data_IF_225907312353
#
_entry.id   IF_225907312353
#
_cell.length_a   1.000
_cell.length_b   1.000
_cell.length_c   1.000
_cell.angle_alpha   90.00
_cell.angle_beta   90.00
_cell.angle_gamma   90.00
#
_symmetry.space_group_name_H-M   'P 1'
#
loop_
_entity.id
_entity.type
_entity.pdbx_description
1 polymer ?
#
# COMPACT_ATOMS: atom_id res chain seq x y z
N UNK A 1 10.17 19.67 -21.43
CA UNK A 1 9.95 19.21 -19.90
C UNK A 1 8.60 17.86 -19.86
N UNK A 2 7.47 18.07 -20.44
CA UNK A 2 6.83 17.16 -20.31
C UNK A 2 6.49 16.66 -21.43
N UNK A 3 7.11 15.85 -21.91
CA UNK A 3 7.44 14.88 -23.17
C UNK A 3 8.22 13.65 -22.57
N UNK A 4 9.18 14.12 -21.64
CA UNK A 4 10.20 13.18 -20.69
C UNK A 4 9.12 12.25 -20.44
N UNK A 5 8.46 12.59 -19.53
CA UNK A 5 7.49 11.53 -18.00
C UNK A 5 6.50 11.14 -19.30
N UNK A 6 5.93 11.52 -19.74
CA UNK A 6 5.04 10.41 -20.67
C UNK A 6 5.25 9.28 -21.70
N UNK A 7 6.71 9.38 -21.83
CA UNK A 7 7.33 7.89 -22.40
C UNK A 7 7.69 6.71 -21.80
N UNK A 8 7.78 6.53 -20.71
CA UNK A 8 7.77 5.37 -19.60
C UNK A 8 6.37 4.37 -18.99
N UNK A 9 5.72 4.01 -20.14
CA UNK A 9 4.76 3.31 -19.98
C UNK A 9 4.71 2.20 -21.58
N UNK A 10 4.87 0.95 -21.41
CA UNK A 10 4.73 -0.26 -20.41
C UNK A 10 6.68 -0.94 -20.72
N UNK A 11 7.80 -0.89 -19.72
CA UNK A 11 8.95 -1.62 -20.34
C UNK A 11 8.13 -2.50 -19.18
N UNK A 12 8.51 -3.68 -20.57
CA UNK A 12 8.02 -5.48 -20.50
C UNK A 12 8.24 -5.90 -18.66
N UNK A 13 7.60 -5.74 -18.20
CA UNK A 13 7.88 -6.62 -16.67
C UNK A 13 7.89 -8.22 -17.08
N UNK A 14 9.13 -8.95 -17.82
CA UNK A 14 9.51 -9.74 -18.02
C UNK A 14 9.46 -10.93 -16.99
N UNK A 15 10.37 -9.80 -15.99
CA UNK A 15 11.11 -10.32 -15.36
C UNK A 15 10.91 -10.24 -13.63
N UNK A 16 10.44 -10.82 -12.71
CA UNK A 16 10.04 -10.37 -11.37
C UNK A 16 10.77 -10.22 -10.37
N UNK A 17 12.26 -9.65 -10.73
CA UNK A 17 13.24 -9.17 -10.05
C UNK A 17 13.82 -7.99 -10.75
N UNK A 18 12.91 -7.16 -11.64
CA UNK A 18 13.74 -5.94 -12.30
C UNK A 18 12.59 -4.91 -12.35
N UNK A 19 11.24 -5.40 -11.89
CA UNK A 19 10.29 -4.83 -11.56
C UNK A 19 9.89 -4.05 -10.06
N UNK A 20 10.31 -2.74 -9.46
CA UNK A 20 10.31 -2.72 -8.22
C UNK A 20 8.71 -2.65 -7.52
N UNK A 21 8.69 -2.45 -6.30
CA UNK A 21 7.40 -2.88 -5.84
C UNK A 21 6.49 -2.27 -6.35
N UNK A 22 4.96 -2.67 -6.54
CA UNK A 22 3.83 -1.61 -7.01
C UNK A 22 3.34 -1.50 -5.54
N UNK A 23 2.64 -0.40 -5.88
CA UNK A 23 2.11 0.36 -4.08
C UNK A 23 0.36 1.24 -5.21
N UNK A 24 -0.05 0.75 -4.13
CA UNK A 24 -0.85 2.06 -4.31
C UNK A 24 -0.82 3.40 -4.28
N UNK A 25 -1.34 4.11 -5.62
CA UNK A 25 -1.08 6.02 -5.87
C UNK A 25 -2.14 6.85 -5.70
N UNK A 26 -1.81 7.65 -4.54
CA UNK A 26 -3.74 8.89 -4.90
C UNK A 26 -3.21 10.07 -3.83
N UNK A 27 -3.64 10.98 -4.15
CA UNK A 27 -3.33 12.21 -3.08
C UNK A 27 -4.51 12.53 -2.99
N UNK A 28 -4.86 13.38 -1.38
CA UNK A 28 -5.66 13.57 -0.91
C UNK A 28 -7.11 12.97 -1.42
N UNK A 29 -7.41 11.54 -1.64
CA UNK A 29 -8.07 11.08 -1.94
C UNK A 29 -9.04 10.35 -0.52
N UNK A 30 -10.11 10.00 -0.78
CA UNK A 30 -10.92 8.89 0.18
C UNK A 30 -10.48 7.64 0.29
N UNK A 31 -10.17 7.04 1.38
CA UNK A 31 -9.14 5.98 1.45
C UNK A 31 -9.88 4.59 0.62
N UNK A 32 -10.87 4.68 0.65
CA UNK A 32 -11.85 3.12 0.01
C UNK A 32 -11.42 3.92 -1.90
N UNK A 33 -11.48 5.11 -2.26
CA UNK A 33 -11.46 5.45 -3.61
C UNK A 33 -9.95 5.28 -3.93
N UNK A 34 -8.96 5.45 -3.31
CA UNK A 34 -7.35 5.02 -3.41
C UNK A 34 -7.62 3.46 -3.90
N UNK A 35 -8.04 3.00 -5.30
CA UNK A 35 -7.47 1.74 -5.62
C UNK A 35 -6.61 2.02 -6.54
N UNK A 36 -6.44 2.77 -7.31
CA UNK A 36 -5.31 3.37 -8.36
C UNK A 36 -3.59 1.98 -8.09
N UNK A 37 -2.73 1.90 -8.64
CA UNK A 37 -1.69 0.95 -8.31
C UNK A 37 -0.37 1.33 -9.49
N UNK A 38 0.97 1.62 -8.95
CA UNK A 38 1.98 2.20 -10.00
C UNK A 38 2.66 1.24 -9.67
N UNK A 39 3.71 1.12 -10.47
CA UNK A 39 4.90 0.30 -10.13
C UNK A 39 5.61 1.29 -9.89
N UNK A 40 6.82 1.20 -8.72
CA UNK A 40 7.81 1.87 -8.15
C UNK A 40 9.15 1.45 -9.02
N UNK A 41 10.12 3.02 -8.86
CA UNK A 41 11.31 2.93 -9.33
C UNK A 41 11.75 1.64 -8.37
N UNK A 42 13.20 1.55 -8.88
CA UNK A 42 13.95 0.69 -7.75
C UNK A 42 14.31 1.23 -6.57
N UNK A 43 14.64 2.51 -6.66
CA UNK A 43 15.16 2.95 -6.08
C UNK A 43 14.30 3.23 -4.57
N UNK A 44 12.58 3.27 -5.05
CA UNK A 44 11.78 3.58 -4.11
C UNK A 44 11.06 1.99 -3.48
N UNK A 45 11.97 1.52 -2.56
CA UNK A 45 11.73 0.27 -2.14
C UNK A 45 10.89 0.51 -0.80
N UNK A 46 10.02 1.13 -0.94
CA UNK A 46 8.68 1.05 0.59
C UNK A 46 7.47 1.66 0.23
N UNK A 47 6.55 0.91 -0.16
CA UNK A 47 4.95 1.87 0.17
C UNK A 47 4.70 2.83 0.79
N UNK A 48 4.06 3.79 1.03
CA UNK A 48 3.74 4.73 1.95
C UNK A 48 1.90 5.01 1.73
N UNK A 49 1.74 5.58 3.20
CA UNK A 49 0.53 5.90 3.22
C UNK A 49 1.06 7.25 4.30
N UNK A 50 0.04 8.34 4.27
CA UNK A 50 -0.35 9.15 5.06
C UNK A 50 -1.67 9.81 5.02
N UNK A 51 -2.02 9.94 6.15
CA UNK A 51 -3.32 10.70 7.13
C UNK A 51 -3.37 12.19 6.93
N UNK A 52 -3.96 12.66 6.04
CA UNK A 52 -4.06 14.23 6.27
C UNK A 52 -4.80 14.69 7.98
N UNK A 53 -4.36 15.47 8.25
CA UNK A 53 -4.68 15.76 9.90
C UNK A 53 -6.29 16.69 9.64
N UNK A 54 -7.58 16.38 10.30
CA UNK A 54 -8.72 17.21 10.11
C UNK A 54 -9.33 16.11 9.51
N UNK A 55 -9.14 15.52 8.23
CA UNK A 55 -9.92 14.63 6.93
C UNK A 55 -9.86 13.47 6.96
N UNK A 56 -11.04 12.25 6.81
CA UNK A 56 -10.12 11.05 6.67
C UNK A 56 -10.17 10.69 4.93
N UNK A 57 -8.99 11.62 4.78
CA UNK A 57 -8.43 11.82 3.31
C UNK A 57 -6.76 11.07 3.51
N UNK A 58 -6.59 10.06 2.79
CA UNK A 58 -5.03 9.37 2.28
C UNK A 58 -4.44 10.27 1.26
N UNK A 59 -3.04 10.21 1.20
CA UNK A 59 -2.22 10.41 -0.08
C UNK A 59 -1.24 8.94 0.36
N UNK A 60 -1.09 8.31 -0.97
CA UNK A 60 -0.73 6.55 -1.27
C UNK A 60 0.62 7.08 -1.98
N UNK A 61 2.02 6.39 -1.57
CA UNK A 61 2.45 5.66 -3.14
C UNK A 61 3.76 5.30 -2.69
N UNK A 62 4.77 5.07 -3.70
CA UNK A 62 6.38 5.13 -3.49
C UNK A 62 7.18 5.98 -2.56
N UNK A 63 7.69 5.38 -1.32
CA UNK A 63 8.55 6.00 -1.32
C UNK A 63 10.39 5.37 -0.80
N UNK A 64 11.52 6.18 -0.44
CA UNK A 64 12.63 5.45 -0.46
C UNK A 64 12.69 5.21 1.49
N UNK A 65 13.21 4.01 1.67
CA UNK A 65 13.72 3.87 2.92
C UNK A 65 14.19 4.59 4.19
N UNK A 66 14.57 5.76 3.44
CA UNK A 66 15.04 6.80 3.93
C UNK A 66 14.37 8.28 4.68
N UNK A 67 13.35 8.26 3.57
CA UNK A 67 12.21 9.23 3.88
C UNK A 67 10.70 8.76 4.66
N UNK A 68 10.78 7.16 4.79
CA UNK A 68 10.16 6.73 6.06
C UNK A 68 10.34 7.24 7.20
N UNK A 69 9.93 8.35 7.55
CA UNK A 69 10.21 9.31 8.82
C UNK A 69 8.59 9.69 9.36
N UNK A 70 8.95 10.23 10.90
CA UNK A 70 7.77 10.99 11.29
C UNK A 70 6.14 10.36 11.24
N UNK A 71 5.42 10.74 10.92
CA UNK A 71 3.93 10.00 10.85
C UNK A 71 3.59 9.40 9.66
N UNK A 72 4.64 9.21 8.73
CA UNK A 72 4.36 8.27 7.18
C UNK A 72 4.66 6.96 7.73
N UNK A 73 3.40 6.04 7.43
CA UNK A 73 3.36 4.89 8.06
C UNK A 73 3.63 4.00 6.36
N UNK A 74 4.99 3.63 6.46
CA UNK A 74 5.86 2.64 5.46
C UNK A 74 5.65 0.94 5.62
N UNK A 75 5.42 0.60 4.58
CA UNK A 75 5.82 -1.06 4.65
C UNK A 75 6.33 -1.84 3.59
N UNK A 76 7.07 -2.72 3.02
CA UNK A 76 7.54 -3.54 2.02
C UNK A 76 6.58 -4.44 1.62
N UNK A 77 6.66 -4.76 0.39
CA UNK A 77 5.91 -5.92 -0.34
C UNK A 77 4.90 -4.85 -1.28
N UNK A 78 4.64 -5.40 -2.14
CA UNK A 78 3.21 -5.24 -3.42
C UNK A 78 2.33 -4.73 -2.20
N UNK A 79 1.69 -4.01 -2.56
CA UNK A 79 -0.05 -3.27 -2.41
C UNK A 79 0.22 -3.26 -0.75
N UNK A 80 1.11 -3.43 -0.11
CA UNK A 80 1.49 -3.44 1.32
C UNK A 80 0.57 -2.15 1.82
N UNK A 81 0.81 -1.04 1.25
CA UNK A 81 -0.17 0.50 1.83
C UNK A 81 -1.48 0.04 1.50
N UNK A 82 -2.39 -0.86 1.22
CA UNK A 82 -3.95 -1.09 1.34
C UNK A 82 -4.42 -0.35 2.11
N UNK A 83 -5.11 0.17 1.84
CA UNK A 83 -6.44 0.96 3.00
C UNK A 83 -6.17 -0.19 3.94
N UNK A 84 -5.60 -0.47 5.40
CA UNK A 84 -6.05 -0.74 6.35
C UNK A 84 -7.38 -0.53 7.09
N UNK A 85 -8.37 -0.93 6.95
CA UNK A 85 -9.43 -1.18 8.06
C UNK A 85 -9.08 -1.59 9.05
N UNK A 86 -8.58 -0.84 10.21
CA UNK A 86 -8.04 -0.92 11.50
C UNK A 86 -8.22 -3.04 11.10
N UNK A 87 -6.82 -3.66 11.59
CA UNK A 87 -7.34 -5.10 11.19
C UNK A 87 -8.43 -5.61 11.94
N UNK A 88 -9.19 -6.21 11.39
CA UNK A 88 -10.38 -7.02 12.34
C UNK A 88 -9.67 -8.22 12.89
N UNK A 89 -9.25 -8.08 13.61
CA UNK A 89 -8.64 -9.03 14.82
C UNK A 89 -10.19 -9.96 15.28
N UNK A 90 -10.77 -9.27 14.83
CA UNK A 90 -12.43 -10.36 14.91
C UNK A 90 -12.14 -11.61 14.01
N UNK A 91 -11.29 -12.14 12.93
CA UNK A 91 -11.18 -13.00 12.03
C UNK A 91 -10.46 -14.41 13.13
N UNK A 92 -9.62 -13.80 14.26
CA UNK A 92 -9.11 -14.92 15.10
C UNK A 92 -9.69 -15.04 16.35
N UNK A 93 -11.05 -14.44 16.64
CA UNK A 93 -12.07 -14.51 17.41
C UNK A 93 -13.21 -15.52 17.26
N UNK A 94 -13.13 -15.73 15.63
CA UNK A 94 -14.39 -16.77 15.37
C UNK A 94 -13.73 -18.26 14.71
N UNK A 95 -12.86 -18.31 15.48
CA UNK A 95 -11.66 -20.08 15.39
C UNK A 95 -12.07 -20.43 16.79
N UNK A 96 -12.02 -19.38 17.67
CA UNK A 96 -12.01 -19.71 19.08
C UNK A 96 -13.52 -20.21 19.67
N UNK A 97 -14.52 -19.98 19.06
CA UNK A 97 -16.16 -20.60 19.59
C UNK A 97 -16.24 -21.98 18.73
N UNK A 98 -15.93 -22.57 17.70
CA UNK A 98 -15.67 -23.89 17.09
C UNK A 98 -15.48 -24.95 18.05
N UNK A 99 -14.56 -24.48 19.20
CA UNK A 99 -13.63 -25.88 19.87
C UNK A 99 -14.59 -26.50 21.26
N UNK A 100 -15.96 -25.73 21.22
CA UNK A 100 -16.43 -26.07 22.56
C UNK A 100 -17.29 -26.93 22.17
N UNK A 101 -18.27 -26.91 20.90
CA UNK A 101 -19.13 -27.86 20.90
C UNK A 101 -18.76 -29.12 20.60
N UNK A 102 -17.76 -29.34 20.81
CA UNK A 102 -16.61 -30.58 20.39
C UNK A 102 -16.36 -31.81 21.79
N UNK A 103 -17.11 -31.37 23.12
CA UNK A 103 -17.07 -31.89 24.36
C UNK A 103 -17.98 -31.65 24.76
N UNK A 104 -19.17 -31.70 24.73
CA UNK A 104 -20.20 -32.59 25.30
C UNK A 104 -20.87 -33.98 24.63
#
# INVERSE_FOLDING_TARGET
MYIYVHLFHPMLCSVPSACGLRCYTCTLAEPRSCTDTKSCPVIFNRCFSLRAEGYDMVTKGCQTSVACVGSISCCEGDLCNSAALARPSVILLLLSSAIITGFI
#
